data_IF_528113630160
#
_entry.id   IF_528113630160
#
_cell.length_a   1.000
_cell.length_b   1.000
_cell.length_c   1.000
_cell.angle_alpha   90.00
_cell.angle_beta   90.00
_cell.angle_gamma   90.00
#
_symmetry.space_group_name_H-M   'P 1'
#
loop_
_entity.id
_entity.type
_entity.pdbx_description
1 polymer ?
#
# COMPACT_ATOMS: atom_id res chain seq x y z
N UNK A 1 33.71 36.16 -21.95
CA UNK A 1 32.48 35.75 -22.03
C UNK A 1 32.64 34.12 -22.53
N UNK A 2 31.95 33.63 -21.10
CA UNK A 2 31.76 31.97 -21.55
C UNK A 2 30.59 31.53 -22.55
N UNK A 3 31.21 30.54 -23.26
CA UNK A 3 29.57 30.53 -24.28
C UNK A 3 28.45 29.56 -24.14
N UNK A 4 27.42 29.98 -24.27
CA UNK A 4 25.81 29.86 -24.04
C UNK A 4 25.93 28.10 -25.12
N UNK A 5 27.26 28.15 -25.84
CA UNK A 5 26.75 26.85 -26.67
C UNK A 5 26.69 25.58 -25.87
N UNK A 6 27.35 25.13 -24.48
CA UNK A 6 27.20 23.95 -24.19
C UNK A 6 25.82 23.84 -23.39
N UNK A 7 25.05 24.77 -23.22
CA UNK A 7 23.75 24.29 -22.84
C UNK A 7 22.83 23.66 -23.61
N UNK A 8 22.63 24.40 -24.88
CA UNK A 8 21.98 23.48 -25.64
C UNK A 8 21.92 22.83 -26.18
N UNK A 9 22.97 22.00 -26.48
CA UNK A 9 23.41 20.74 -26.27
C UNK A 9 22.85 19.16 -25.62
N UNK A 10 23.17 19.98 -24.43
CA UNK A 10 22.83 19.24 -22.98
C UNK A 10 21.35 19.21 -22.87
N UNK A 11 20.67 20.64 -22.89
CA UNK A 11 19.03 20.31 -23.00
C UNK A 11 18.51 19.73 -24.34
N UNK A 12 18.91 19.92 -25.44
CA UNK A 12 18.60 18.92 -26.31
C UNK A 12 18.44 17.47 -25.76
N UNK A 13 19.84 17.21 -25.58
CA UNK A 13 19.49 15.54 -25.40
C UNK A 13 18.42 15.50 -24.07
N UNK A 14 19.01 16.18 -22.82
CA UNK A 14 17.46 15.94 -21.77
C UNK A 14 16.46 15.70 -22.50
N UNK A 15 15.81 17.08 -23.57
CA UNK A 15 14.61 16.38 -24.01
C UNK A 15 14.41 15.60 -25.04
N UNK A 16 14.93 15.06 -25.56
CA UNK A 16 15.02 13.57 -26.09
C UNK A 16 14.59 12.80 -25.26
N UNK A 17 15.65 12.43 -24.62
CA UNK A 17 15.82 11.64 -23.23
C UNK A 17 14.44 11.46 -22.48
N UNK A 18 13.85 12.59 -21.99
CA UNK A 18 12.12 13.15 -21.59
C UNK A 18 11.54 12.79 -22.46
N UNK A 19 11.42 12.98 -23.66
CA UNK A 19 10.16 12.19 -24.75
C UNK A 19 10.21 11.36 -24.86
N UNK A 20 11.60 10.35 -25.19
CA UNK A 20 11.78 9.23 -25.14
C UNK A 20 10.91 8.13 -23.91
N UNK A 21 11.56 8.67 -22.77
CA UNK A 21 10.93 7.83 -21.38
C UNK A 21 9.47 8.05 -21.56
N UNK A 22 8.58 9.48 -21.61
CA UNK A 22 7.50 9.73 -21.73
C UNK A 22 6.96 8.68 -23.19
N UNK A 23 7.25 8.50 -24.30
CA UNK A 23 6.93 7.36 -24.74
C UNK A 23 6.72 5.79 -24.53
N UNK A 24 7.59 5.82 -23.88
CA UNK A 24 7.83 4.31 -22.97
C UNK A 24 6.66 4.08 -22.31
N UNK A 25 6.87 4.77 -21.28
CA UNK A 25 5.71 5.24 -20.15
C UNK A 25 3.73 5.09 -20.63
N UNK A 26 4.10 6.15 -21.91
CA UNK A 26 2.34 5.75 -22.63
C UNK A 26 2.05 4.29 -22.95
N UNK A 27 3.06 4.02 -23.62
CA UNK A 27 2.82 2.93 -24.64
C UNK A 27 2.85 1.54 -23.39
N UNK A 28 3.36 1.54 -22.27
CA UNK A 28 3.03 0.65 -21.26
C UNK A 28 1.44 0.95 -20.81
N UNK A 29 1.16 1.94 -20.55
CA UNK A 29 -0.21 2.45 -19.97
C UNK A 29 -0.90 2.30 -20.80
N UNK A 30 -0.76 2.34 -22.41
CA UNK A 30 -2.51 1.95 -23.06
C UNK A 30 -2.42 0.46 -23.14
N UNK A 31 -0.95 -0.64 -22.58
CA UNK A 31 -1.28 -2.08 -22.70
C UNK A 31 -2.02 -2.16 -20.96
N UNK A 32 -2.01 -1.61 -20.17
CA UNK A 32 -2.63 -1.70 -19.20
C UNK A 32 -4.12 -1.34 -19.41
N UNK A 33 -4.22 -0.40 -19.63
CA UNK A 33 -5.66 0.23 -20.25
C UNK A 33 -6.43 -0.52 -21.77
N UNK A 34 -5.38 -1.41 -22.32
CA UNK A 34 -5.98 -2.50 -23.35
C UNK A 34 -6.64 -3.78 -22.47
N UNK A 35 -5.66 -4.02 -21.40
CA UNK A 35 -6.45 -5.24 -20.66
C UNK A 35 -7.66 -4.99 -19.76
N UNK A 36 -7.92 -3.63 -19.91
CA UNK A 36 -9.21 -3.40 -19.08
C UNK A 36 -9.31 -2.62 -17.57
N UNK A 37 -7.76 -2.66 -17.11
CA UNK A 37 -7.74 -1.72 -15.95
C UNK A 37 -7.27 -0.51 -15.96
N UNK A 38 -7.34 0.49 -15.46
CA UNK A 38 -7.01 1.69 -14.99
C UNK A 38 -5.27 2.36 -15.04
N UNK A 39 -4.81 2.63 -15.90
CA UNK A 39 -3.34 2.69 -15.61
C UNK A 39 -3.03 4.13 -14.68
N UNK A 40 -2.04 3.69 -13.87
CA UNK A 40 -1.11 4.85 -12.74
C UNK A 40 -0.37 4.83 -12.99
N UNK A 41 0.24 6.26 -12.88
CA UNK A 41 2.10 6.34 -12.84
C UNK A 41 2.62 6.77 -11.39
N UNK A 42 3.64 6.21 -10.87
CA UNK A 42 3.84 6.10 -9.92
C UNK A 42 5.53 6.76 -9.45
N UNK A 43 5.54 7.78 -9.42
CA UNK A 43 6.74 7.56 -8.97
C UNK A 43 7.18 9.06 -7.75
N UNK A 44 8.28 9.74 -7.71
CA UNK A 44 8.28 10.74 -6.51
C UNK A 44 8.36 12.08 -7.15
N UNK A 45 7.74 13.09 -6.35
CA UNK A 45 7.43 14.28 -7.01
C UNK A 45 8.70 15.37 -8.17
N UNK A 46 9.84 14.74 -7.37
CA UNK A 46 11.12 14.76 -8.08
C UNK A 46 11.18 14.48 -9.51
N UNK A 47 11.03 13.63 -9.59
CA UNK A 47 10.94 12.60 -10.72
C UNK A 47 9.83 13.14 -11.66
N UNK A 48 8.81 13.19 -11.44
CA UNK A 48 7.72 13.26 -12.19
C UNK A 48 8.28 14.80 -12.85
N UNK A 49 8.33 15.93 -11.93
CA UNK A 49 8.56 17.26 -12.36
C UNK A 49 10.18 17.64 -13.26
N UNK A 50 10.53 16.34 -13.28
CA UNK A 50 11.94 17.10 -13.39
C UNK A 50 12.69 16.05 -14.56
N UNK A 51 12.13 14.70 -14.81
CA UNK A 51 12.57 13.14 -15.76
C UNK A 51 11.53 13.18 -16.51
N UNK A 52 10.52 13.52 -16.59
CA UNK A 52 9.08 13.06 -17.57
C UNK A 52 8.58 13.65 -17.71
N UNK A 53 7.89 14.04 -19.34
CA UNK A 53 7.06 14.63 -19.57
C UNK A 53 5.69 14.49 -19.43
N UNK A 54 5.21 14.50 -17.67
CA UNK A 54 3.88 14.61 -16.79
C UNK A 54 2.96 15.31 -17.83
N UNK A 55 3.26 15.91 -18.02
CA UNK A 55 1.68 16.66 -18.84
C UNK A 55 1.55 15.91 -20.24
N UNK A 56 2.13 15.19 -20.93
CA UNK A 56 2.17 14.44 -22.42
C UNK A 56 0.95 13.31 -21.39
N UNK A 57 1.72 12.87 -20.30
CA UNK A 57 0.98 11.68 -19.62
C UNK A 57 -0.73 12.24 -18.98
N UNK A 58 -0.86 12.66 -18.44
CA UNK A 58 -2.24 13.49 -17.68
C UNK A 58 -3.31 13.93 -18.77
N UNK A 59 -2.81 14.46 -20.15
CA UNK A 59 -3.28 14.75 -21.49
C UNK A 59 -3.81 13.74 -21.75
N UNK A 60 -3.31 12.33 -21.94
CA UNK A 60 -4.06 11.42 -22.54
C UNK A 60 -4.56 10.32 -21.50
N UNK A 61 -4.30 10.19 -20.19
CA UNK A 61 -4.74 9.37 -19.15
C UNK A 61 -5.02 11.01 -17.59
N UNK A 62 -6.03 11.21 -17.68
CA UNK A 62 -5.90 12.41 -16.46
C UNK A 62 -6.20 11.43 -15.42
N UNK A 63 -5.99 12.57 -14.08
CA UNK A 63 -5.83 12.10 -12.80
C UNK A 63 -5.29 10.51 -12.87
N UNK A 64 -4.32 10.24 -13.56
CA UNK A 64 -3.22 8.52 -13.36
C UNK A 64 -2.18 8.92 -12.66
N UNK A 65 -1.35 9.85 -12.23
CA UNK A 65 -0.27 10.14 -11.34
C UNK A 65 -0.65 9.76 -9.88
N UNK A 66 0.43 8.78 -9.27
CA UNK A 66 0.19 8.23 -8.02
C UNK A 66 1.68 8.85 -7.80
N UNK A 67 1.64 10.07 -6.62
CA UNK A 67 3.15 10.77 -6.21
C UNK A 67 3.31 10.68 -4.58
N UNK A 68 4.96 9.95 -4.56
CA UNK A 68 5.34 10.16 -3.62
C UNK A 68 5.88 11.97 -2.99
N UNK A 69 5.57 12.41 -1.88
CA UNK A 69 6.12 14.01 -1.42
C UNK A 69 5.82 13.75 -0.03
N UNK A 70 7.16 13.84 0.53
CA UNK A 70 6.94 13.75 1.89
C UNK A 70 7.45 14.87 2.56
N UNK A 71 6.57 15.88 4.01
CA UNK A 71 6.57 16.53 4.75
C UNK A 71 8.64 16.45 5.14
N UNK A 72 8.31 15.45 5.92
CA UNK A 72 9.84 15.44 6.81
C UNK A 72 10.32 13.95 6.64
N UNK A 73 11.19 13.50 7.33
CA UNK A 73 11.59 12.11 7.10
C UNK A 73 11.23 11.44 8.67
N UNK A 74 11.10 10.23 8.77
CA UNK A 74 10.76 9.85 10.17
C UNK A 74 8.90 9.61 10.32
N UNK A 75 8.67 9.48 11.18
CA UNK A 75 7.63 9.09 12.14
C UNK A 75 6.35 10.18 11.25
N UNK A 76 4.98 9.79 10.27
CA UNK A 76 4.23 10.45 10.23
C UNK A 76 2.94 9.98 10.58
N UNK A 77 2.03 10.90 10.90
CA UNK A 77 0.91 10.26 11.71
C UNK A 77 -0.59 10.33 11.40
N UNK A 78 -0.37 11.26 9.95
CA UNK A 78 -1.69 12.21 9.17
C UNK A 78 -0.83 12.59 8.22
N UNK A 79 -1.52 12.92 7.08
CA UNK A 79 -1.08 13.82 5.81
C UNK A 79 -1.34 15.11 6.48
N UNK A 80 -0.07 15.88 5.94
CA UNK A 80 0.22 17.80 6.09
C UNK A 80 -0.30 17.96 4.36
N UNK A 81 -1.23 18.39 4.00
CA UNK A 81 -1.82 18.77 3.00
C UNK A 81 -0.84 20.32 2.65
N UNK A 82 -0.13 20.79 3.57
CA UNK A 82 0.41 21.80 3.41
C UNK A 82 1.64 21.83 2.30
N UNK A 83 2.00 20.37 2.22
CA UNK A 83 3.17 20.00 1.58
C UNK A 83 2.75 18.88 0.46
N UNK A 84 1.12 18.86 0.29
CA UNK A 84 0.48 18.36 -1.17
C UNK A 84 1.26 18.82 -2.00
N UNK A 85 1.97 17.83 -2.76
CA UNK A 85 2.69 17.92 -4.61
C UNK A 85 1.17 18.67 -5.13
N UNK A 86 1.20 19.78 -5.44
CA UNK A 86 0.40 20.96 -5.84
C UNK A 86 0.98 20.31 -7.97
N UNK A 87 0.77 19.48 -8.72
CA UNK A 87 0.90 19.79 -10.00
C UNK A 87 -0.42 18.56 -10.36
N UNK A 88 -0.33 18.97 -11.38
CA UNK A 88 -2.10 18.65 -12.58
C UNK A 88 -1.91 16.97 -12.15
N UNK A 89 -3.22 16.56 -12.50
CA UNK A 89 -3.74 14.58 -12.60
C UNK A 89 -2.82 13.73 -11.18
N UNK A 90 -2.83 14.44 -10.51
CA UNK A 90 -2.27 13.38 -8.99
C UNK A 90 -3.78 13.21 -8.22
N UNK A 91 -4.32 11.76 -8.31
CA UNK A 91 -4.58 11.06 -7.78
C UNK A 91 -4.62 10.54 -6.58
N UNK A 92 -3.96 9.95 -6.52
CA UNK A 92 -3.40 8.98 -5.31
C UNK A 92 -1.74 9.78 -4.46
N UNK A 93 -1.64 10.32 -3.31
CA UNK A 93 -0.48 10.72 -2.45
C UNK A 93 -0.02 10.03 -1.63
N UNK A 94 1.25 9.61 -2.17
CA UNK A 94 1.89 9.21 -0.76
C UNK A 94 2.35 9.70 -0.05
N UNK A 95 2.11 9.92 1.13
CA UNK A 95 2.81 10.98 2.41
C UNK A 95 3.67 10.37 3.33
N UNK A 96 3.84 9.71 3.23
CA UNK A 96 4.73 8.97 4.35
C UNK A 96 5.22 7.78 3.41
N UNK A 97 6.74 7.23 4.11
CA UNK A 97 6.88 6.05 4.30
C UNK A 97 6.80 4.91 5.72
N UNK A 98 6.94 6.09 7.08
CA UNK A 98 6.77 5.34 7.80
C UNK A 98 5.94 6.17 8.69
N UNK A 99 4.43 5.39 8.06
CA UNK A 99 2.87 5.78 8.99
C UNK A 99 3.51 5.15 10.48
N UNK A 100 2.72 5.97 11.54
CA UNK A 100 2.78 5.64 13.19
C UNK A 100 4.34 4.83 13.66
N UNK A 101 5.43 5.45 12.60
CA UNK A 101 6.66 4.90 12.86
C UNK A 101 6.85 3.66 13.01
N UNK A 102 6.06 2.63 11.82
CA UNK A 102 6.41 1.19 11.47
C UNK A 102 6.56 1.04 10.39
N UNK A 103 6.92 1.92 9.68
CA UNK A 103 8.08 1.53 8.24
C UNK A 103 6.96 1.46 6.72
N UNK A 104 6.24 2.23 7.08
CA UNK A 104 5.13 1.55 5.85
C UNK A 104 4.39 2.70 5.15
N UNK A 105 4.47 2.57 4.13
CA UNK A 105 3.48 3.68 3.39
C UNK A 105 2.34 3.49 3.79
N UNK A 106 2.11 5.21 3.81
CA UNK A 106 0.56 5.73 3.51
C UNK A 106 0.53 6.68 3.19
N UNK A 107 -0.81 6.44 2.18
CA UNK A 107 -1.12 7.16 1.09
C UNK A 107 -2.81 7.92 1.62
N UNK A 108 -3.10 9.00 0.68
CA UNK A 108 -4.51 9.60 0.90
C UNK A 108 -4.73 9.85 -1.14
N UNK A 109 -5.89 9.35 -1.26
CA UNK A 109 -6.67 9.99 -2.68
C UNK A 109 -6.96 11.48 -2.70
N UNK A 110 -7.19 11.74 -3.31
CA UNK A 110 -7.01 13.10 -3.39
C UNK A 110 -8.24 13.77 -4.05
N UNK A 111 -8.79 12.59 -5.22
CA UNK A 111 -9.87 12.48 -6.07
C UNK A 111 -11.12 11.50 -5.19
N UNK A 112 -12.27 11.61 -5.89
CA UNK A 112 -12.83 10.07 -5.08
C UNK A 112 -12.68 8.91 -6.25
N UNK A 113 -12.18 8.26 -6.21
CA UNK A 113 -12.08 7.44 -6.87
C UNK A 113 -12.81 7.01 -7.60
N UNK A 114 -13.34 6.89 -8.92
CA UNK A 114 -14.31 6.48 -9.61
C UNK A 114 -13.80 5.57 -10.53
N UNK A 115 -14.02 4.30 -9.64
CA UNK A 115 -13.31 3.31 -10.23
C UNK A 115 -14.90 2.53 -11.18
N UNK A 116 -14.76 2.83 -12.12
CA UNK A 116 -15.79 2.52 -13.55
C UNK A 116 -15.49 0.49 -13.42
N UNK A 117 -16.60 0.45 -12.17
CA UNK A 117 -16.37 -1.55 -12.47
C UNK A 117 -16.44 -1.62 -10.92
N UNK A 118 -16.25 -3.00 -10.71
CA UNK A 118 -16.89 -3.40 -8.84
C UNK A 118 -15.43 -3.14 -8.37
N UNK A 119 -14.98 -2.46 -7.38
CA UNK A 119 -13.90 -2.36 -6.34
C UNK A 119 -12.96 -4.26 -6.36
N UNK A 120 -12.10 -4.66 -6.81
CA UNK A 120 -11.49 -5.47 -6.71
C UNK A 120 -10.66 -5.17 -4.99
N UNK A 121 -11.27 -6.05 -4.75
CA UNK A 121 -10.87 -6.35 -3.59
C UNK A 121 -9.40 -6.95 -2.99
N UNK A 122 -8.17 -6.06 -3.55
CA UNK A 122 -6.58 -6.88 -3.19
C UNK A 122 -6.54 -6.82 -1.76
N UNK A 123 -7.47 -6.61 -0.79
CA UNK A 123 -7.08 -6.70 0.96
C UNK A 123 -6.94 -8.51 0.71
N UNK A 124 -5.66 -9.36 1.20
CA UNK A 124 -5.69 -10.69 1.03
C UNK A 124 -6.98 -10.88 2.13
N UNK A 125 -7.34 -12.14 1.49
CA UNK A 125 -8.33 -12.71 1.92
C UNK A 125 -7.90 -13.20 3.03
N UNK A 126 -8.66 -13.46 4.42
CA UNK A 126 -8.18 -14.46 5.24
C UNK A 126 -7.85 -15.66 4.63
N UNK A 127 -6.78 -16.25 3.80
CA UNK A 127 -6.90 -17.26 3.81
C UNK A 127 -6.50 -18.25 5.02
N UNK A 128 -7.32 -19.36 4.70
CA UNK A 128 -7.31 -20.37 5.95
C UNK A 128 -6.05 -21.15 6.20
N UNK A 129 -4.34 -20.20 6.07
CA UNK A 129 -3.36 -20.75 6.00
C UNK A 129 -2.94 -21.18 7.04
N UNK A 130 -2.46 -22.29 7.44
CA UNK A 130 -1.61 -23.01 8.99
C UNK A 130 -0.30 -21.98 9.15
N UNK A 131 -0.12 -21.83 10.13
CA UNK A 131 0.93 -21.52 10.78
C UNK A 131 1.25 -22.10 12.21
N UNK A 132 2.46 -22.13 12.30
CA UNK A 132 3.08 -22.78 13.62
C UNK A 132 3.24 -22.09 15.27
N UNK A 133 2.50 -21.44 16.11
CA UNK A 133 3.32 -20.89 16.96
C UNK A 133 3.35 -21.05 18.11
N UNK A 134 3.67 -20.80 19.18
CA UNK A 134 4.10 -20.97 20.56
C UNK A 134 3.34 -20.93 21.48
N UNK A 135 2.43 -21.36 22.54
CA UNK A 135 2.03 -20.99 23.28
C UNK A 135 2.97 -20.75 24.33
N UNK A 136 2.67 -19.12 24.74
CA UNK A 136 4.07 -18.67 25.88
C UNK A 136 3.69 -19.01 27.52
N UNK A 137 1.87 -18.95 27.31
CA UNK A 137 1.21 -19.14 28.78
C UNK A 137 -0.04 -20.31 28.74
N UNK A 138 -0.04 -20.71 29.74
CA UNK A 138 -1.26 -21.12 30.12
C UNK A 138 -2.67 -21.11 29.50
N UNK A 139 -3.00 -21.30 28.73
CA UNK A 139 -4.28 -20.74 27.29
C UNK A 139 -5.36 -21.74 27.37
N UNK A 140 -6.41 -20.83 27.86
CA UNK A 140 -8.20 -21.73 27.66
C UNK A 140 -8.28 -22.33 25.79
N UNK A 141 -8.97 -22.61 25.51
CA UNK A 141 -9.90 -23.09 24.55
C UNK A 141 -11.35 -22.70 24.59
N UNK A 142 -11.86 -21.42 23.52
CA UNK A 142 -12.83 -21.02 23.45
C UNK A 142 -13.53 -21.52 22.26
N UNK A 143 -15.01 -22.11 21.85
CA UNK A 143 -15.90 -22.21 20.88
C UNK A 143 -16.54 -20.55 20.38
N UNK A 144 -16.94 -20.53 18.69
CA UNK A 144 -17.15 -19.21 18.36
C UNK A 144 -18.12 -18.59 19.51
N UNK A 145 -18.56 -18.94 20.10
CA UNK A 145 -19.39 -18.63 21.55
C UNK A 145 -18.49 -17.50 22.53
N UNK A 146 -17.35 -17.66 22.27
CA UNK A 146 -16.73 -17.51 23.59
C UNK A 146 -16.78 -17.88 24.66
N UNK A 147 -17.26 -19.52 24.92
CA UNK A 147 -17.33 -20.39 26.27
C UNK A 147 -16.00 -21.02 25.76
N UNK A 148 -15.54 -21.46 27.32
CA UNK A 148 -14.84 -21.76 27.34
C UNK A 148 -14.87 -23.80 27.53
N UNK A 149 -13.96 -24.57 26.33
CA UNK A 149 -14.46 -25.87 26.03
C UNK A 149 -14.25 -26.54 26.93
N UNK A 150 -13.25 -26.50 27.74
CA UNK A 150 -12.67 -27.14 29.11
C UNK A 150 -11.07 -27.47 28.56
N UNK A 151 -10.68 -27.80 27.65
CA UNK A 151 -9.26 -27.77 26.78
C UNK A 151 -8.66 -26.79 27.31
N UNK A 152 -7.22 -26.93 28.04
CA UNK A 152 -6.39 -25.93 28.10
C UNK A 152 -4.92 -26.79 27.41
N UNK A 153 -4.27 -25.33 27.00
CA UNK A 153 -2.52 -25.82 26.22
C UNK A 153 -1.85 -25.36 27.72
N UNK A 154 -0.85 -26.28 27.88
CA UNK A 154 0.16 -25.53 28.79
C UNK A 154 0.96 -24.37 28.60
N UNK A 155 1.80 -23.75 28.81
CA UNK A 155 2.84 -23.04 28.34
C UNK A 155 3.93 -23.36 27.76
N UNK A 156 4.40 -23.01 27.14
CA UNK A 156 5.83 -23.36 25.56
C UNK A 156 5.46 -24.50 25.03
N UNK A 157 4.00 -24.83 24.35
CA UNK A 157 3.17 -25.94 23.64
C UNK A 157 3.21 -25.50 22.25
N UNK A 158 3.69 -25.75 21.23
CA UNK A 158 3.59 -25.43 19.66
C UNK A 158 2.37 -25.76 19.28
N UNK A 159 1.47 -25.13 18.95
CA UNK A 159 0.07 -25.30 18.10
C UNK A 159 0.09 -24.53 16.74
N UNK A 160 -0.94 -25.50 16.08
CA UNK A 160 -0.94 -25.13 14.90
C UNK A 160 -2.29 -24.22 14.84
N UNK A 161 -2.36 -22.79 14.12
CA UNK A 161 -3.00 -21.88 14.18
C UNK A 161 -3.54 -21.10 12.80
N UNK A 162 -4.32 -20.47 12.87
CA UNK A 162 -4.56 -19.77 11.41
C UNK A 162 -4.58 -18.39 11.48
N UNK A 163 -4.17 -17.95 10.33
CA UNK A 163 -3.49 -16.09 10.62
C UNK A 163 -4.91 -15.24 10.39
N UNK A 164 -4.64 -14.74 11.58
CA UNK A 164 -5.86 -13.35 11.58
C UNK A 164 -6.58 -13.44 12.93
N UNK A 165 -6.59 -12.48 13.86
CA UNK A 165 -7.77 -12.05 14.37
C UNK A 165 -9.27 -12.22 14.11
N UNK A 166 -10.05 -12.70 15.05
CA UNK A 166 -11.50 -13.08 14.87
C UNK A 166 -11.79 -12.76 16.24
N UNK A 167 -13.20 -12.32 16.27
CA UNK A 167 -13.92 -11.53 17.21
C UNK A 167 -15.07 -12.45 17.30
N UNK A 168 -15.23 -13.37 19.02
CA UNK A 168 -15.85 -14.08 19.36
C UNK A 168 -17.46 -13.41 19.92
N UNK A 169 -18.16 -14.72 19.94
CA UNK A 169 -19.84 -13.53 19.97
C UNK A 169 -19.65 -13.16 21.43
N UNK A 170 -18.65 -13.38 22.71
CA UNK A 170 -18.66 -12.85 23.26
C UNK A 170 -18.10 -11.39 23.37
N UNK A 171 -17.61 -10.78 22.18
CA UNK A 171 -16.47 -9.92 22.06
C UNK A 171 -15.28 -10.17 22.17
N UNK A 172 -14.74 -11.06 22.76
CA UNK A 172 -13.75 -11.75 23.03
C UNK A 172 -12.35 -11.33 21.37
N UNK A 173 -11.01 -10.72 21.31
CA UNK A 173 -10.43 -11.36 20.29
C UNK A 173 -9.66 -12.77 20.47
N UNK A 174 -9.60 -13.50 20.12
CA UNK A 174 -9.33 -14.73 19.47
C UNK A 174 -8.79 -15.18 18.62
N UNK A 175 -7.65 -16.08 18.35
CA UNK A 175 -7.23 -16.65 16.74
C UNK A 175 -7.69 -17.85 16.85
N UNK A 176 -7.99 -18.36 15.66
CA UNK A 176 -8.41 -20.00 15.10
C UNK A 176 -7.61 -21.09 15.74
N UNK A 177 -7.67 -22.04 16.21
CA UNK A 177 -6.81 -23.27 15.99
C UNK A 177 -7.42 -24.82 15.91
N UNK A 178 -8.25 -24.86 15.24
CA UNK A 178 -9.34 -25.83 14.59
C UNK A 178 -10.66 -25.18 14.72
N UNK A 179 -11.49 -26.42 14.01
CA UNK A 179 -12.87 -25.94 13.53
C UNK A 179 -13.39 -25.98 15.36
N UNK A 180 -14.31 -24.79 15.46
CA UNK A 180 -14.93 -24.03 16.71
C UNK A 180 -13.90 -24.13 17.43
N UNK A 181 -12.60 -24.03 17.68
CA UNK A 181 -11.94 -23.58 18.54
C UNK A 181 -10.56 -22.62 18.00
N UNK A 182 -10.42 -21.88 19.23
CA UNK A 182 -9.85 -20.54 19.53
C UNK A 182 -9.09 -20.32 20.67
N UNK A 183 -8.45 -19.99 20.56
CA UNK A 183 -7.23 -19.42 21.82
C UNK A 183 -6.97 -17.83 21.66
N UNK A 184 -6.30 -17.50 22.87
CA UNK A 184 -6.17 -15.63 22.77
C UNK A 184 -4.91 -15.60 21.94
N UNK A 185 -5.07 -14.48 21.19
CA UNK A 185 -3.99 -14.05 20.18
C UNK A 185 -2.50 -14.04 21.03
N UNK A 186 -2.40 -13.44 22.08
CA UNK A 186 -1.28 -12.71 22.88
C UNK A 186 -0.19 -14.14 23.26
N UNK A 187 -1.11 -14.98 23.51
CA UNK A 187 -0.24 -16.44 23.84
C UNK A 187 0.09 -16.86 23.18
N UNK A 188 0.09 -16.54 21.56
CA UNK A 188 0.61 -17.20 20.57
C UNK A 188 1.85 -16.56 20.23
N UNK A 189 3.13 -16.67 20.49
CA UNK A 189 4.08 -16.13 19.47
C UNK A 189 4.62 -16.77 18.20
#
# INVERSE_FOLDING_TARGET
>A
MLPFSSNASLAKSEAKYAVSSAKAILAFMDEIKAAGYQPLLYASSSVLQNNINTPSIVKKYPNSLWVAAYAISGRVDKPNFKYFPSMDGVAIWQYTDNWKGIFTDDNVTILPLSISGSAVSQAPSNSNTKHTGTIMYKSYVYDGNGKRTGEVYKAYVSVTYYVGKTKLSNGKSAVKIGDNKYTSWHVIS
#
